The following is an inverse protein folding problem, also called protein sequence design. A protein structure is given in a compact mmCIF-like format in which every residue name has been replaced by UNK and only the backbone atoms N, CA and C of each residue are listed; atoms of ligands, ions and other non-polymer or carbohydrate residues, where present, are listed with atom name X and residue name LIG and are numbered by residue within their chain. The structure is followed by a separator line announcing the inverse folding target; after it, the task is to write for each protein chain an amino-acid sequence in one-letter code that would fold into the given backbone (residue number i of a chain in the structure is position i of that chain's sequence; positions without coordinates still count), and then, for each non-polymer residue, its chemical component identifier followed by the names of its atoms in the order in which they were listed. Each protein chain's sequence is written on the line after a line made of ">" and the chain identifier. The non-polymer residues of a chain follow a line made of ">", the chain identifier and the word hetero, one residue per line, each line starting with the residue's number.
data_IF_560084175350
#
_entry.id   IF_560084175350
#
_cell.length_a   1.000
_cell.length_b   1.000
_cell.length_c   1.000
_cell.angle_alpha   90.00
_cell.angle_beta   90.00
_cell.angle_gamma   90.00
#
_symmetry.space_group_name_H-M   'P 1'
#
loop_
_entity.id
_entity.type
_entity.pdbx_description
1 polymer ?
#
# COMPACT_ATOMS: atom_id res chain seq x y z
N UNK A 1 19.72 -13.59 -11.01
CA UNK A 1 19.67 -14.82 -10.67
C UNK A 1 18.10 -14.51 -11.11
N UNK A 2 17.18 -15.44 -12.31
CA UNK A 2 16.01 -15.07 -12.02
C UNK A 2 15.57 -16.70 -10.83
N UNK A 3 15.22 -15.93 -9.87
CA UNK A 3 14.19 -16.90 -9.22
C UNK A 3 13.19 -17.51 -9.84
N UNK A 4 12.66 -18.92 -8.96
CA UNK A 4 12.26 -19.69 -9.61
C UNK A 4 10.28 -19.26 -10.25
N UNK A 5 10.57 -17.92 -9.91
CA UNK A 5 9.09 -17.31 -10.89
C UNK A 5 9.54 -16.69 -12.05
N UNK A 6 8.62 -16.77 -12.98
CA UNK A 6 8.83 -16.44 -14.47
C UNK A 6 9.33 -14.74 -14.34
N UNK A 7 9.16 -13.96 -13.26
CA UNK A 7 9.53 -12.74 -13.20
C UNK A 7 10.70 -11.86 -12.88
N UNK A 8 11.10 -11.11 -12.93
CA UNK A 8 12.29 -10.09 -12.57
C UNK A 8 11.94 -9.53 -11.18
N UNK A 9 12.92 -9.70 -10.33
CA UNK A 9 13.03 -9.19 -9.17
C UNK A 9 12.23 -7.94 -8.96
N UNK A 10 12.69 -6.99 -9.62
CA UNK A 10 11.88 -5.68 -9.76
C UNK A 10 10.40 -5.60 -10.20
N UNK A 11 10.09 -6.68 -11.28
CA UNK A 11 8.74 -6.81 -11.71
C UNK A 11 8.08 -7.51 -10.46
N UNK A 12 8.52 -8.35 -9.87
CA UNK A 12 7.71 -8.44 -8.57
C UNK A 12 7.70 -7.71 -7.34
N UNK A 13 8.42 -6.55 -7.37
CA UNK A 13 8.39 -5.54 -6.47
C UNK A 13 7.53 -4.17 -6.71
N UNK A 14 7.71 -4.15 -7.82
CA UNK A 14 6.08 -3.64 -8.64
C UNK A 14 4.68 -3.82 -7.72
N UNK A 15 4.63 -5.21 -8.61
CA UNK A 15 3.30 -6.03 -8.17
C UNK A 15 2.87 -6.24 -6.73
N UNK A 16 3.82 -6.61 -5.88
CA UNK A 16 3.89 -6.37 -3.91
C UNK A 16 3.28 -4.84 -3.51
N UNK A 17 3.89 -3.46 -4.22
CA UNK A 17 3.61 -2.28 -4.17
C UNK A 17 2.44 -2.36 -4.36
N UNK A 18 1.73 -2.64 -5.77
CA UNK A 18 0.25 -2.67 -6.10
C UNK A 18 -0.44 -3.28 -5.48
N UNK A 19 -0.10 -4.98 -4.73
CA UNK A 19 -0.81 -5.17 -4.17
C UNK A 19 -1.30 -5.12 -2.34
N UNK A 20 -0.08 -3.98 -2.00
CA UNK A 20 -0.41 -3.39 -0.69
C UNK A 20 -0.84 -1.92 -0.81
N UNK A 21 -0.98 -1.56 -2.28
CA UNK A 21 -1.78 -0.23 -2.34
C UNK A 21 -3.18 -0.03 -1.68
N UNK A 22 -3.49 0.96 -0.82
CA UNK A 22 -4.80 0.88 -0.38
C UNK A 22 -5.92 1.68 -1.29
N UNK A 23 -5.46 1.77 -2.61
CA UNK A 23 -6.40 2.05 -3.75
C UNK A 23 -6.42 0.84 -5.02
N UNK A 24 -6.12 -0.26 -4.58
CA UNK A 24 -6.05 -1.45 -5.39
C UNK A 24 -7.40 -2.64 -4.54
N UNK A 25 -8.07 -2.28 -5.78
CA UNK A 25 -9.66 -3.50 -5.40
C UNK A 25 -8.93 -4.87 -5.44
N UNK A 26 -10.52 -4.97 -4.52
CA UNK A 26 -10.21 -6.31 -4.21
C UNK A 26 -9.41 -7.51 -5.28
N UNK A 27 -10.65 -7.54 -6.34
CA UNK A 27 -10.57 -8.77 -7.38
C UNK A 27 -9.17 -8.17 -8.35
N UNK A 28 -8.43 -7.23 -8.27
CA UNK A 28 -7.03 -7.07 -8.76
C UNK A 28 -6.11 -7.76 -7.17
N UNK A 29 -6.62 -7.43 -6.48
CA UNK A 29 -5.78 -8.05 -5.07
C UNK A 29 -5.48 -9.63 -4.84
N UNK A 30 -6.47 -9.81 -5.37
CA UNK A 30 -7.11 -11.56 -5.63
C UNK A 30 -5.76 -12.15 -6.14
N UNK A 31 -6.01 -11.84 -7.94
CA UNK A 31 -5.75 -12.29 -8.80
C UNK A 31 -3.94 -12.12 -8.59
N UNK A 32 -3.61 -10.64 -7.74
CA UNK A 32 -2.07 -10.74 -7.68
C UNK A 32 -1.58 -11.79 -6.67
N UNK A 33 -2.66 -12.15 -5.61
CA UNK A 33 -2.05 -13.15 -4.50
C UNK A 33 -1.44 -14.44 -5.43
N UNK A 34 -2.97 -15.26 -6.07
CA UNK A 34 -3.13 -15.99 -6.88
C UNK A 34 -1.59 -16.30 -7.21
N UNK A 35 -0.90 -15.82 -8.16
CA UNK A 35 0.29 -15.49 -8.96
C UNK A 35 1.68 -15.21 -7.85
N UNK A 36 1.22 -14.87 -7.33
CA UNK A 36 2.42 -14.97 -5.79
C UNK A 36 2.48 -16.45 -5.24
N UNK A 37 1.48 -16.65 -4.46
CA UNK A 37 1.01 -17.82 -4.21
C UNK A 37 1.95 -19.06 -4.70
N UNK A 38 1.96 -18.81 -6.03
CA UNK A 38 2.99 -20.13 -7.19
C UNK A 38 4.04 -19.99 -6.57
N UNK A 39 4.97 -18.86 -6.35
CA UNK A 39 6.05 -18.69 -5.69
C UNK A 39 6.38 -18.84 -4.61
N UNK A 40 7.34 -19.67 -3.22
CA UNK A 40 7.34 -19.10 -1.61
C UNK A 40 7.74 -18.41 -1.55
N UNK A 41 9.33 -18.06 -2.07
CA UNK A 41 9.88 -17.03 -2.41
C UNK A 41 9.15 -15.65 -2.29
N UNK A 42 8.62 -15.02 -3.42
CA UNK A 42 7.40 -13.88 -4.10
C UNK A 42 6.46 -13.47 -2.33
N UNK A 43 5.85 -15.17 -1.96
CA UNK A 43 4.94 -15.29 -1.04
C UNK A 43 5.98 -14.57 0.50
N UNK A 44 6.82 -15.13 0.80
CA UNK A 44 8.18 -14.89 2.08
C UNK A 44 8.07 -13.44 1.87
N UNK A 45 8.75 -12.53 0.54
CA UNK A 45 8.32 -11.20 0.46
C UNK A 45 7.41 -10.14 0.91
N UNK A 46 6.33 -10.95 0.42
CA UNK A 46 5.09 -10.33 0.63
C UNK A 46 4.71 -10.55 2.03
N UNK A 47 4.81 -11.48 2.84
CA UNK A 47 4.93 -10.97 4.22
C UNK A 47 6.12 -10.47 4.72
N UNK A 48 7.09 -10.45 4.50
CA UNK A 48 8.12 -9.07 5.02
C UNK A 48 7.73 -7.97 4.81
N UNK A 49 6.77 -7.32 3.60
CA UNK A 49 7.24 -6.25 3.41
C UNK A 49 5.02 -5.98 4.22
N UNK A 50 4.11 -6.71 4.51
CA UNK A 50 3.39 -6.56 5.36
C UNK A 50 3.53 -6.17 6.78
N UNK A 51 5.15 -7.14 6.80
CA UNK A 51 5.09 -6.72 8.32
C UNK A 51 6.01 -5.76 8.52
N UNK A 52 6.72 -5.12 7.65
CA UNK A 52 7.54 -3.70 7.64
C UNK A 52 6.10 -2.24 7.42
N UNK A 53 5.36 -3.20 6.90
CA UNK A 53 4.05 -1.24 6.21
C UNK A 53 3.00 -1.58 7.74
N UNK A 54 2.97 -2.84 8.43
CA UNK A 54 2.18 -2.38 9.70
C UNK A 54 2.97 -2.14 10.93
N UNK A 55 4.57 -2.21 10.82
CA UNK A 55 5.20 -0.94 11.77
C UNK A 55 5.20 0.21 11.24
N UNK A 56 5.44 0.39 9.97
CA UNK A 56 4.92 1.87 9.61
C UNK A 56 3.58 2.36 9.97
N UNK A 57 2.87 1.68 9.62
CA UNK A 57 1.53 2.03 9.62
C UNK A 57 1.62 2.46 11.58
N UNK A 58 1.71 1.47 12.78
CA UNK A 58 2.10 1.72 13.87
C UNK A 58 2.56 2.89 14.63
N UNK A 59 3.62 3.02 13.92
CA UNK A 59 4.43 4.85 14.30
C UNK A 59 3.68 5.90 13.54
N UNK A 60 3.48 5.61 12.39
CA UNK A 60 3.26 6.70 11.46
C UNK A 60 1.96 7.55 12.12
N UNK A 61 1.14 6.33 12.43
CA UNK A 61 -0.24 6.60 12.68
C UNK A 61 -0.32 7.11 14.39
N UNK A 62 0.38 6.42 15.41
CA UNK A 62 -0.13 6.81 16.50
C UNK A 62 0.54 8.41 17.01
N UNK A 63 1.98 8.24 16.61
CA UNK A 63 2.74 9.73 16.68
C UNK A 63 2.85 10.74 16.13
N UNK A 64 2.01 10.43 14.60
CA UNK A 64 1.95 11.66 13.74
C UNK A 64 0.27 12.22 13.31
N UNK A 65 -0.41 12.49 14.24
CA UNK A 65 -1.96 13.22 14.30
C UNK A 65 -1.36 14.48 13.97
N UNK A 66 -2.30 14.70 12.09
CA UNK A 66 -1.76 16.31 11.73
C UNK A 66 -2.46 17.09 13.23
N UNK A 67 -1.41 18.81 13.25
CA UNK A 67 -2.02 19.34 14.08
C UNK A 67 -4.02 19.28 14.03
N UNK A 68 -4.66 19.63 14.96
CA UNK A 68 -5.96 19.57 14.86
C UNK A 68 -5.75 21.15 13.98
N UNK A 69 -5.49 22.55 14.18
CA UNK A 69 -5.01 23.58 13.61
C UNK A 69 -5.22 23.14 12.17
N UNK A 70 -4.04 22.81 11.43
CA UNK A 70 -4.35 22.34 10.03
C UNK A 70 -5.33 21.57 9.78
N UNK A 71 -5.85 20.59 10.25
CA UNK A 71 -7.08 19.51 9.98
C UNK A 71 -8.48 20.74 9.44
N UNK A 72 -8.43 21.90 10.63
CA UNK A 72 -9.51 22.48 10.56
C UNK A 72 -9.45 23.32 9.36
N UNK A 73 -8.28 24.11 9.27
CA UNK A 73 -8.22 24.78 7.65
C UNK A 73 -8.23 23.94 6.61
N UNK A 74 -7.53 23.21 6.55
CA UNK A 74 -8.24 22.17 5.47
C UNK A 74 -9.11 21.47 5.66
N UNK A 75 -9.48 21.27 6.09
CA UNK A 75 -11.27 20.92 6.18
C UNK A 75 -12.70 21.89 5.92
N UNK A 76 -12.06 23.16 5.92
CA UNK A 76 -12.73 24.48 5.94
C UNK A 76 -12.45 24.85 4.08
N UNK A 77 -11.28 24.92 3.99
CA UNK A 77 -10.92 25.02 2.32
C UNK A 77 -11.95 24.11 1.50
N UNK A 78 -11.38 22.68 1.79
CA UNK A 78 -12.31 21.95 0.84
C UNK A 78 -13.73 22.08 0.55
N UNK A 79 -14.55 22.01 1.75
CA UNK A 79 -15.77 22.44 1.89
C UNK A 79 -15.73 23.88 1.20
N UNK A 80 -15.29 25.01 1.38
CA UNK A 80 -15.35 26.20 0.36
C UNK A 80 -15.66 25.88 -0.93
N UNK A 81 -14.21 25.66 -1.64
CA UNK A 81 -13.97 24.86 -3.43
C UNK A 81 -15.33 24.35 -3.50
N UNK A 82 -16.30 23.18 -2.82
CA UNK A 82 -17.00 22.38 -3.22
C UNK A 82 -18.06 23.36 -3.31
N UNK A 83 -18.45 24.39 -2.96
CA UNK A 83 -19.53 25.23 -2.98
C UNK A 83 -19.25 26.12 -3.89
N UNK A 84 -18.22 26.62 -4.65
CA UNK A 84 -17.92 27.28 -5.65
C UNK A 84 -17.96 26.60 -7.03
N UNK A 85 -18.00 25.26 -6.67
CA UNK A 85 -17.90 24.38 -8.32
C UNK A 85 -19.24 24.44 -8.84
#
# INVERSE_FOLDING_TARGET
>A
MKETCGYSCDEIQAQLCTLLDPGTSPEQARALLDSIAECPTCYGRLESEREIRAILQRCCTAEAAAPASLRQRISMQIRVTRFQG
#
